data_IF_858378341574
#
_entry.id   IF_858378341574
#
_cell.length_a   1.000
_cell.length_b   1.000
_cell.length_c   1.000
_cell.angle_alpha   90.00
_cell.angle_beta   90.00
_cell.angle_gamma   90.00
#
_symmetry.space_group_name_H-M   'P 1'
#
loop_
_entity.id
_entity.type
_entity.pdbx_description
1 polymer ?
#
# COMPACT_ATOMS: atom_id res chain seq x y z
N UNK A 1 18.89 -1.10 5.86
CA UNK A 1 17.91 -1.84 6.96
C UNK A 1 16.55 -1.93 6.73
N UNK A 2 15.44 -2.15 7.95
CA UNK A 2 14.84 -2.95 7.51
C UNK A 2 13.67 -1.52 8.20
N UNK A 3 12.22 -0.87 7.75
CA UNK A 3 11.20 -0.24 8.57
C UNK A 3 10.49 -0.86 8.75
N UNK A 4 9.84 -0.78 10.03
CA UNK A 4 8.27 -1.23 9.58
C UNK A 4 7.85 -0.09 10.57
N UNK A 5 6.69 0.55 9.66
CA UNK A 5 5.55 1.40 10.42
C UNK A 5 5.02 1.01 11.53
N UNK A 6 4.72 0.28 11.87
CA UNK A 6 4.26 -0.48 13.13
C UNK A 6 5.16 -0.76 14.38
N UNK A 7 6.60 -0.45 13.73
CA UNK A 7 7.73 -0.36 14.80
C UNK A 7 8.30 1.36 14.83
N UNK A 8 8.24 1.95 15.60
CA UNK A 8 9.09 3.37 15.49
C UNK A 8 10.38 2.95 15.61
N UNK A 9 10.86 1.98 16.78
CA UNK A 9 12.76 1.82 17.01
C UNK A 9 12.96 1.01 15.31
N UNK A 10 12.40 1.21 14.58
CA UNK A 10 12.85 0.60 13.36
C UNK A 10 13.14 1.86 12.39
N UNK A 11 12.96 3.17 12.62
CA UNK A 11 13.19 4.50 11.75
C UNK A 11 14.66 4.73 11.72
N UNK A 12 15.00 5.42 10.74
CA UNK A 12 16.47 5.67 10.41
C UNK A 12 16.29 7.01 11.56
N UNK A 13 17.16 7.14 12.36
CA UNK A 13 17.40 8.33 13.08
C UNK A 13 18.03 9.76 12.33
N UNK A 14 18.33 9.42 11.37
CA UNK A 14 18.89 10.41 10.62
C UNK A 14 17.46 11.25 9.94
N UNK A 15 16.49 10.28 9.85
CA UNK A 15 15.20 11.37 9.41
C UNK A 15 14.45 12.46 10.36
N UNK A 16 14.77 11.80 11.43
CA UNK A 16 14.07 12.92 12.88
C UNK A 16 15.12 13.72 12.73
N UNK A 17 16.66 13.64 12.50
CA UNK A 17 17.49 14.65 12.97
C UNK A 17 17.04 15.57 11.87
N UNK A 18 16.95 14.93 10.60
CA UNK A 18 16.71 16.23 9.30
C UNK A 18 15.49 16.76 9.69
N UNK A 19 14.40 16.16 10.19
CA UNK A 19 13.30 16.78 9.99
C UNK A 19 13.42 18.01 10.94
N UNK A 20 13.90 17.95 12.23
CA UNK A 20 14.18 18.50 13.32
C UNK A 20 15.23 19.89 13.16
N UNK A 21 16.24 19.39 12.65
CA UNK A 21 17.04 20.75 12.08
C UNK A 21 16.33 21.37 10.91
N UNK A 22 15.62 21.11 9.97
CA UNK A 22 14.73 21.76 9.13
C UNK A 22 13.90 22.86 9.56
N UNK A 23 12.67 22.32 11.17
CA UNK A 23 11.91 22.46 11.26
C UNK A 23 12.63 24.05 12.36
N UNK A 24 13.53 23.75 12.57
CA UNK A 24 14.23 25.10 14.08
C UNK A 24 15.22 26.10 12.72
N UNK A 25 15.62 25.63 11.68
CA UNK A 25 16.30 26.78 11.11
C UNK A 25 15.28 27.03 10.58
N UNK A 26 13.97 26.57 9.63
CA UNK A 26 13.40 27.52 8.51
C UNK A 26 12.40 27.98 9.09
N UNK A 27 11.55 27.36 10.37
CA UNK A 27 10.01 27.76 10.83
C UNK A 27 10.44 28.57 11.75
N UNK A 28 11.35 29.02 12.41
CA UNK A 28 11.26 29.67 14.17
C UNK A 28 10.05 31.05 13.64
N UNK A 29 10.18 31.83 12.58
CA UNK A 29 8.92 32.78 12.56
C UNK A 29 7.63 32.43 12.74
N UNK A 30 7.03 31.20 12.25
CA UNK A 30 5.83 30.55 11.81
C UNK A 30 6.01 29.40 13.57
N UNK A 31 6.40 29.06 14.27
CA UNK A 31 6.37 28.09 15.09
C UNK A 31 5.69 27.81 16.26
N UNK A 32 5.28 29.37 16.66
CA UNK A 32 4.08 29.50 17.25
C UNK A 32 2.88 29.71 16.91
N UNK A 33 2.99 29.79 15.67
CA UNK A 33 1.40 29.91 14.89
C UNK A 33 1.40 28.38 14.65
N UNK A 34 2.19 27.38 14.58
CA UNK A 34 1.68 25.88 14.10
C UNK A 34 1.43 25.17 15.47
N UNK A 35 2.00 25.69 16.90
CA UNK A 35 2.12 25.40 18.04
C UNK A 35 0.54 25.68 18.78
N UNK A 36 0.32 26.59 18.11
CA UNK A 36 -1.34 26.97 18.76
C UNK A 36 -2.18 25.96 18.02
N UNK A 37 -2.46 25.54 16.99
CA UNK A 37 -3.59 24.57 16.26
C UNK A 37 -3.35 23.51 16.98
N UNK A 38 -5.12 23.10 17.73
CA UNK A 38 -5.52 22.17 18.55
C UNK A 38 -5.32 20.52 17.36
N UNK A 39 -5.24 19.58 17.46
CA UNK A 39 -4.86 18.08 17.20
C UNK A 39 -5.96 17.42 17.57
N UNK A 40 -6.78 16.85 17.36
CA UNK A 40 -7.55 15.77 17.79
C UNK A 40 -7.21 14.35 16.82
N UNK A 41 -6.96 14.58 15.36
CA UNK A 41 -6.65 13.22 14.78
C UNK A 41 -5.00 13.69 13.78
N UNK A 42 -4.71 12.68 12.84
CA UNK A 42 -3.31 13.01 12.03
C UNK A 42 -3.52 13.63 11.13
N UNK A 43 -5.16 13.73 10.91
CA UNK A 43 -5.61 15.10 9.41
C UNK A 43 -5.11 16.31 9.45
N UNK A 44 -5.17 16.99 11.52
CA UNK A 44 -4.88 17.88 11.50
C UNK A 44 -3.85 18.48 11.54
N UNK A 45 -2.64 17.46 11.59
CA UNK A 45 -1.64 17.73 12.10
C UNK A 45 -0.53 17.94 10.42
N UNK A 46 -1.76 17.14 9.71
CA UNK A 46 -0.80 17.42 8.41
C UNK A 46 -1.83 18.44 7.78
N UNK A 47 -2.78 19.32 8.34
CA UNK A 47 -3.34 20.72 7.74
C UNK A 47 -2.57 21.38 8.32
N UNK A 48 -2.04 21.73 9.56
CA UNK A 48 -1.29 22.24 10.34
C UNK A 48 0.17 22.72 9.46
N UNK A 49 0.83 21.60 8.95
CA UNK A 49 2.31 21.96 8.47
C UNK A 49 2.20 22.13 6.92
N UNK A 50 0.79 21.28 6.44
CA UNK A 50 0.66 21.36 4.76
C UNK A 50 1.76 22.80 4.68
N UNK A 51 1.27 23.81 4.56
CA UNK A 51 1.92 25.19 4.18
C UNK A 51 3.36 25.28 4.33
N UNK A 52 4.08 24.47 5.02
CA UNK A 52 5.79 24.73 5.30
C UNK A 52 6.15 23.21 4.98
N UNK A 53 6.25 22.29 5.29
CA UNK A 53 6.59 21.04 4.95
C UNK A 53 6.06 20.00 3.54
N UNK A 54 5.72 20.71 3.23
CA UNK A 54 5.13 19.87 2.43
C UNK A 54 6.62 19.95 0.94
N UNK A 55 6.70 18.74 0.21
CA UNK A 55 7.12 18.53 -0.69
C UNK A 55 7.41 20.02 -1.59
N UNK A 56 7.14 20.46 -2.23
CA UNK A 56 7.49 22.05 -3.16
C UNK A 56 7.83 23.03 -2.22
N UNK A 57 7.62 23.16 -0.49
CA UNK A 57 7.86 23.78 -0.05
C UNK A 57 9.12 23.87 0.95
N UNK A 58 9.70 22.82 0.75
CA UNK A 58 10.76 21.81 1.37
C UNK A 58 11.55 21.33 0.74
N UNK A 59 11.93 21.49 -0.35
CA UNK A 59 12.34 20.61 -1.58
C UNK A 59 13.52 20.25 -1.20
N UNK A 60 14.33 20.71 -0.52
CA UNK A 60 15.68 20.34 0.24
C UNK A 60 15.94 19.42 1.08
N UNK A 61 15.31 19.47 2.29
CA UNK A 61 14.06 18.41 2.96
C UNK A 61 13.96 17.44 2.73
N UNK A 62 13.32 16.87 1.48
CA UNK A 62 12.73 16.37 0.74
C UNK A 62 14.31 15.41 -0.06
N UNK A 63 15.20 15.88 -0.97
CA UNK A 63 16.08 15.00 -1.52
C UNK A 63 17.23 15.00 0.18
N UNK A 64 16.82 15.29 0.84
CA UNK A 64 17.93 15.13 1.92
C UNK A 64 17.10 13.20 2.64
N UNK A 65 16.19 13.89 2.58
CA UNK A 65 15.78 12.23 3.21
C UNK A 65 15.42 11.16 2.47
N UNK A 66 14.83 11.99 1.07
CA UNK A 66 14.88 10.20 -0.25
C UNK A 66 16.61 10.27 -0.25
N UNK A 67 17.73 10.20 -0.31
CA UNK A 67 18.84 9.90 0.03
C UNK A 67 18.68 9.17 1.20
N UNK A 68 18.42 9.17 2.17
CA UNK A 68 18.19 8.40 3.78
C UNK A 68 17.58 7.13 3.39
N UNK A 69 16.60 7.41 2.67
CA UNK A 69 15.29 6.05 2.58
C UNK A 69 15.76 5.35 0.99
N UNK A 70 16.80 5.63 0.49
CA UNK A 70 17.08 5.34 -1.13
C UNK A 70 17.58 3.70 -0.35
N UNK A 71 18.50 3.81 0.82
CA UNK A 71 19.11 2.50 1.27
C UNK A 71 18.30 1.93 1.70
N UNK A 72 16.87 2.43 2.09
CA UNK A 72 16.25 1.52 3.46
C UNK A 72 15.47 0.66 2.28
N UNK A 73 14.41 -0.42 3.52
CA UNK A 73 13.33 -1.53 2.88
C UNK A 73 12.26 -1.07 3.65
N UNK A 74 11.41 -1.22 2.82
CA UNK A 74 10.21 -0.64 4.20
C UNK A 74 9.19 -2.23 3.76
N UNK A 75 8.75 -2.53 4.85
CA UNK A 75 7.67 -3.23 5.16
C UNK A 75 6.50 -3.04 4.56
N UNK A 76 5.84 -3.48 3.67
CA UNK A 76 4.69 -3.25 3.40
C UNK A 76 3.55 -4.61 3.09
N UNK A 77 2.40 -4.58 2.98
CA UNK A 77 1.63 -5.66 2.48
C UNK A 77 0.90 -5.13 1.40
N UNK A 78 0.21 -6.31 1.09
CA UNK A 78 -0.67 -6.73 -0.11
C UNK A 78 -1.86 -8.00 0.11
N UNK A 79 -2.89 -7.15 -0.25
CA UNK A 79 -4.35 -8.02 0.25
C UNK A 79 -4.11 -8.98 -0.86
N UNK A 80 -4.37 -10.30 -0.92
CA UNK A 80 -4.60 -11.01 -2.20
C UNK A 80 -5.61 -12.02 -2.00
N UNK A 81 -6.07 -12.52 -2.78
CA UNK A 81 -7.08 -13.52 -2.84
C UNK A 81 -6.99 -14.90 -4.38
N UNK A 82 -5.76 -15.94 -4.23
CA UNK A 82 -5.79 -17.31 -4.74
C UNK A 82 -6.07 -18.51 -4.67
N UNK A 83 -5.98 -19.43 -6.05
CA UNK A 83 -6.44 -20.54 -5.21
C UNK A 83 -5.48 -21.85 -4.37
N UNK A 84 -3.80 -21.41 -4.54
CA UNK A 84 -3.21 -21.82 -4.33
C UNK A 84 -2.08 -21.27 -3.62
N UNK A 85 -2.36 -21.06 -2.07
CA UNK A 85 -0.92 -20.15 -1.62
C UNK A 85 0.32 -20.80 -2.10
N UNK A 86 1.10 -21.74 -2.36
CA UNK A 86 2.26 -22.36 -2.86
C UNK A 86 2.71 -20.91 -3.66
N UNK A 87 1.86 -21.11 -4.86
CA UNK A 87 2.04 -20.10 -6.09
C UNK A 87 3.19 -18.46 -5.53
N UNK A 88 2.42 -18.13 -4.77
CA UNK A 88 2.99 -17.01 -3.98
C UNK A 88 3.81 -17.53 -3.40
N UNK A 89 4.31 -18.41 -2.82
CA UNK A 89 5.55 -18.64 -2.04
C UNK A 89 6.88 -18.46 -2.87
N UNK A 90 6.62 -19.53 -4.09
CA UNK A 90 7.61 -19.94 -5.11
C UNK A 90 7.59 -19.44 -6.18
N UNK A 91 6.60 -18.21 -6.49
CA UNK A 91 6.92 -17.12 -7.99
C UNK A 91 7.15 -15.99 -7.16
N UNK A 92 6.87 -15.28 -5.88
CA UNK A 92 6.50 -13.95 -5.33
C UNK A 92 5.69 -13.41 -5.16
N UNK A 93 5.54 -12.01 -5.62
CA UNK A 93 4.60 -11.18 -5.99
C UNK A 93 4.86 -10.76 -7.40
N UNK A 94 3.99 -10.58 -8.42
CA UNK A 94 3.65 -10.27 -9.68
C UNK A 94 3.12 -8.80 -10.00
N UNK A 95 3.98 -7.99 -10.79
CA UNK A 95 3.08 -6.48 -11.49
C UNK A 95 2.39 -7.64 -12.35
N UNK A 96 0.82 -6.54 -12.35
CA UNK A 96 -0.37 -7.20 -13.26
C UNK A 96 0.00 -6.87 -14.68
N UNK A 97 1.11 -7.45 -15.68
CA UNK A 97 1.69 -7.93 -16.46
C UNK A 97 0.17 -8.50 -17.38
N UNK A 98 -0.23 -7.68 -18.29
CA UNK A 98 -1.55 -8.20 -19.19
C UNK A 98 -1.51 -9.37 -19.31
N UNK A 99 -0.58 -10.06 -20.36
CA UNK A 99 -0.30 -11.48 -20.46
C UNK A 99 -0.06 -12.48 -19.25
N UNK A 100 0.15 -12.10 -18.61
CA UNK A 100 0.78 -13.54 -17.58
C UNK A 100 -0.63 -12.74 -16.60
N UNK A 101 -1.09 -11.83 -16.06
CA UNK A 101 -2.40 -11.71 -15.40
C UNK A 101 -3.28 -12.55 -16.12
N UNK A 102 -3.65 -12.56 -17.48
CA UNK A 102 -4.83 -12.82 -18.58
C UNK A 102 -4.46 -14.94 -18.84
N UNK A 103 -2.88 -14.93 -18.38
CA UNK A 103 -3.08 -16.36 -18.30
C UNK A 103 -3.55 -16.92 -17.20
N UNK A 104 -2.52 -16.37 -15.87
CA UNK A 104 -3.27 -16.99 -14.79
C UNK A 104 -5.17 -16.74 -14.42
N UNK A 105 -5.54 -15.83 -14.61
CA UNK A 105 -6.83 -16.05 -14.53
C UNK A 105 -7.68 -16.63 -15.74
N UNK A 106 -7.33 -17.31 -16.88
CA UNK A 106 -7.72 -17.97 -17.63
C UNK A 106 -7.59 -19.53 -16.88
N UNK A 107 -6.72 -19.55 -16.41
CA UNK A 107 -5.88 -20.94 -16.19
C UNK A 107 -6.98 -21.06 -14.65
N UNK A 108 -7.25 -19.96 -13.60
CA UNK A 108 -8.22 -20.07 -12.78
C UNK A 108 -9.67 -20.86 -13.02
N UNK A 109 -10.23 -19.93 -13.88
CA UNK A 109 -11.42 -19.95 -14.73
C UNK A 109 -11.51 -21.50 -15.06
N UNK A 110 -10.26 -21.77 -15.58
CA UNK A 110 -10.80 -23.46 -16.37
C UNK A 110 -10.63 -24.52 -15.41
N UNK A 111 -9.58 -24.02 -14.02
CA UNK A 111 -9.51 -24.69 -12.76
C UNK A 111 -10.88 -24.79 -11.74
N UNK A 112 -11.62 -23.56 -12.53
CA UNK A 112 -13.21 -23.75 -11.98
C UNK A 112 -14.33 -23.98 -12.33
N UNK A 113 -14.29 -24.21 -13.64
CA UNK A 113 -14.94 -25.16 -14.76
C UNK A 113 -16.03 -23.89 -15.08
N UNK A 114 -15.42 -23.03 -15.55
CA UNK A 114 -16.41 -21.69 -15.94
C UNK A 114 -16.66 -21.88 -17.20
N UNK A 115 -17.86 -21.83 -17.79
CA UNK A 115 -18.49 -21.78 -19.32
C UNK A 115 -18.51 -21.42 -20.07
N UNK A 116 -17.95 -20.24 -19.65
CA UNK A 116 -18.39 -18.83 -20.80
C UNK A 116 -16.80 -18.23 -20.73
N UNK A 117 -14.99 -18.56 -20.75
CA UNK A 117 -14.23 -18.33 -19.91
C UNK A 117 -13.88 -17.35 -21.26
N UNK A 118 -13.70 -17.74 -22.34
CA UNK A 118 -13.21 -16.23 -23.51
C UNK A 118 -14.18 -15.44 -23.53
N UNK A 119 -15.31 -15.20 -23.21
CA UNK A 119 -16.04 -13.95 -22.71
C UNK A 119 -15.92 -13.15 -21.77
N UNK A 120 -15.41 -14.21 -20.11
CA UNK A 120 -14.95 -13.79 -19.16
C UNK A 120 -13.72 -12.61 -19.24
N UNK A 121 -12.71 -13.32 -20.26
CA UNK A 121 -11.34 -12.91 -20.48
C UNK A 121 -11.62 -11.78 -21.18
N UNK A 122 -12.66 -11.65 -22.00
CA UNK A 122 -12.82 -10.14 -22.66
C UNK A 122 -13.19 -9.31 -21.96
N UNK A 123 -14.38 -9.31 -21.25
CA UNK A 123 -14.71 -8.70 -19.98
C UNK A 123 -13.20 -8.35 -19.20
N UNK A 124 -12.47 -9.12 -18.79
CA UNK A 124 -11.43 -8.76 -18.05
C UNK A 124 -10.76 -7.74 -18.82
N UNK A 125 -10.05 -8.50 -19.88
CA UNK A 125 -9.21 -7.39 -20.59
C UNK A 125 -9.45 -6.26 -20.82
N UNK A 126 -10.75 -5.63 -21.44
CA UNK A 126 -11.26 -4.14 -21.44
C UNK A 126 -11.08 -3.84 -20.08
N UNK A 127 -11.25 -4.57 -18.92
CA UNK A 127 -10.91 -3.56 -17.77
C UNK A 127 -10.10 -3.90 -17.28
N UNK A 128 -8.94 -3.61 -17.91
CA UNK A 128 -7.57 -3.68 -17.42
C UNK A 128 -7.24 -2.57 -18.29
N UNK A 129 -7.61 -2.64 -19.67
CA UNK A 129 -7.20 -1.44 -20.64
C UNK A 129 -7.52 -0.26 -19.83
N UNK A 130 -9.04 -0.47 -19.84
CA UNK A 130 -9.70 0.48 -18.88
C UNK A 130 -8.51 1.61 -17.96
N UNK A 131 -8.06 0.67 -17.37
CA UNK A 131 -7.51 0.74 -15.67
C UNK A 131 -6.10 1.07 -15.82
N UNK A 132 -5.53 -0.07 -16.45
CA UNK A 132 -3.92 0.29 -16.56
C UNK A 132 -3.22 0.87 -17.21
N UNK A 133 -2.45 2.16 -17.01
CA UNK A 133 -1.59 2.38 -18.47
C UNK A 133 0.18 1.63 -18.34
N UNK A 134 0.75 0.96 -16.77
CA UNK A 134 1.48 0.35 -16.79
C UNK A 134 1.34 -1.06 -16.10
N UNK A 135 1.70 -1.94 -16.04
CA UNK A 135 1.55 -2.91 -15.41
C UNK A 135 2.61 -2.58 -13.53
N UNK A 136 2.03 -2.94 -12.43
CA UNK A 136 2.07 -2.61 -11.36
C UNK A 136 1.21 -3.11 -10.18
N UNK A 137 2.35 -3.29 -9.50
CA UNK A 137 1.53 -3.84 -7.55
C UNK A 137 1.25 -3.18 -6.89
N UNK A 138 0.36 -3.00 -6.54
CA UNK A 138 -0.32 -2.41 -5.68
C UNK A 138 0.29 -2.67 -4.02
N UNK A 139 0.39 -1.87 -2.87
CA UNK A 139 0.47 -2.38 -1.24
C UNK A 139 0.44 -0.86 -0.52
N UNK A 140 -0.03 -1.54 0.90
CA UNK A 140 -0.10 -0.79 1.80
C UNK A 140 0.45 -0.77 3.06
N UNK A 141 0.48 -0.07 3.82
CA UNK A 141 1.82 0.39 5.41
C UNK A 141 0.44 -0.33 6.22
N UNK A 142 1.76 -0.99 7.38
CA UNK A 142 0.40 -1.96 8.32
C UNK A 142 -0.69 -2.89 8.58
N UNK A 143 -0.85 -3.95 9.34
CA UNK A 143 -1.79 -4.35 9.63
C UNK A 143 -3.32 -3.77 9.59
N UNK A 144 -3.08 -2.47 10.04
CA UNK A 144 -3.80 -1.75 10.58
C UNK A 144 -5.11 -1.35 9.71
N UNK A 145 -4.31 -1.01 8.62
CA UNK A 145 -5.15 -0.68 7.14
C UNK A 145 -5.87 -1.77 6.44
N UNK A 146 -5.72 -2.76 6.65
CA UNK A 146 -6.74 -4.07 6.19
C UNK A 146 -8.38 -3.66 6.76
N UNK A 147 -8.20 -3.45 7.78
CA UNK A 147 -9.58 -3.46 7.92
C UNK A 147 -10.96 -2.36 7.83
N UNK A 148 -10.09 -1.70 7.51
CA UNK A 148 -10.78 0.30 7.43
C UNK A 148 -11.08 0.59 8.33
N UNK A 149 -11.14 1.78 8.85
CA UNK A 149 -11.64 2.49 10.15
C UNK A 149 -12.18 3.12 9.35
N UNK A 150 -11.93 4.56 8.68
CA UNK A 150 -11.93 5.76 8.33
C UNK A 150 -12.52 5.56 6.42
N UNK A 151 -11.97 4.43 5.84
CA UNK A 151 -11.99 4.58 4.18
C UNK A 151 -12.18 2.53 4.42
N UNK A 152 -12.75 2.28 3.29
CA UNK A 152 -12.74 1.12 2.64
C UNK A 152 -11.20 0.61 3.01
N UNK A 153 -11.15 -0.90 3.56
CA UNK A 153 -10.03 -1.58 3.98
C UNK A 153 -9.18 -2.07 2.53
N UNK A 154 -8.09 -2.46 2.87
CA UNK A 154 -7.57 -3.43 1.65
C UNK A 154 -8.22 -4.91 1.72
N UNK A 155 -8.64 -5.33 2.99
CA UNK A 155 -9.35 -6.36 2.82
C UNK A 155 -10.68 -6.78 1.57
N UNK A 156 -11.09 -5.26 1.02
CA UNK A 156 -11.87 -5.87 -0.10
C UNK A 156 -10.94 -6.12 -1.34
N UNK A 157 -9.60 -6.32 -1.24
CA UNK A 157 -8.12 -7.38 -1.89
C UNK A 157 -8.94 -8.49 -1.98
N UNK A 158 -9.04 -9.02 -0.63
CA UNK A 158 -9.40 -10.44 -0.14
C UNK A 158 -10.62 -11.19 -0.70
N UNK A 159 -11.54 -10.59 -1.34
CA UNK A 159 -13.07 -10.62 -1.56
C UNK A 159 -13.17 -11.59 -2.85
N UNK A 160 -12.12 -11.22 -3.73
CA UNK A 160 -12.12 -12.09 -4.86
C UNK A 160 -10.94 -12.66 -5.98
N UNK A 161 -10.76 -13.86 -6.21
CA UNK A 161 -10.01 -13.88 -7.41
C UNK A 161 -9.58 -13.04 -8.31
N UNK A 162 -8.29 -12.86 -8.71
CA UNK A 162 -8.46 -11.37 -9.79
C UNK A 162 -8.89 -10.18 -9.32
N UNK A 163 -9.02 -9.80 -7.76
CA UNK A 163 -9.14 -8.88 -7.03
C UNK A 163 -9.71 -7.38 -7.56
N UNK A 164 -9.95 -6.37 -7.54
CA UNK A 164 -10.73 -5.44 -8.18
C UNK A 164 -10.85 -5.70 -9.32
N UNK A 165 -10.15 -5.89 -10.57
CA UNK A 165 -10.32 -5.74 -11.72
C UNK A 165 -11.26 -7.08 -12.48
N UNK A 166 -10.83 -8.51 -11.75
CA UNK A 166 -12.20 -9.07 -11.92
C UNK A 166 -13.55 -9.29 -11.31
N UNK A 167 -13.49 -8.14 -10.07
CA UNK A 167 -14.52 -7.94 -9.69
C UNK A 167 -15.72 -6.99 -10.36
N UNK A 168 -14.50 -5.46 -11.45
CA UNK A 168 -15.25 -4.70 -11.79
C UNK A 168 -15.91 -5.18 -13.09
N UNK A 169 -15.00 -6.52 -13.63
CA UNK A 169 -15.35 -6.46 -14.71
C UNK A 169 -16.70 -7.67 -14.97
N UNK A 170 -16.88 -8.62 -14.11
CA UNK A 170 -17.86 -9.68 -14.01
C UNK A 170 -19.24 -9.36 -13.28
N UNK A 171 -19.03 -8.56 -12.29
CA UNK A 171 -20.06 -8.46 -10.74
C UNK A 171 -20.99 -8.03 -11.82
N UNK A 172 -21.40 -7.50 -12.70
CA UNK A 172 -22.45 -7.13 -13.53
C UNK A 172 -22.36 -7.87 -14.77
N UNK A 173 -21.57 -8.31 -15.47
CA UNK A 173 -22.04 -8.63 -16.90
C UNK A 173 -21.97 -10.16 -17.04
N UNK A 174 -21.21 -11.09 -16.08
CA UNK A 174 -21.13 -12.24 -15.75
C UNK A 174 -21.89 -12.79 -14.03
N UNK A 175 -22.67 -12.83 -13.49
CA UNK A 175 -22.60 -12.89 -11.88
C UNK A 175 -22.32 -14.32 -11.27
N UNK A 176 -22.84 -15.09 -12.05
CA UNK A 176 -21.80 -16.59 -11.74
C UNK A 176 -20.71 -16.77 -11.90
N UNK A 177 -20.28 -15.97 -13.19
CA UNK A 177 -18.44 -16.16 -12.90
C UNK A 177 -17.90 -15.63 -11.36
N UNK A 178 -18.43 -14.08 -11.55
CA UNK A 178 -18.02 -13.38 -10.37
C UNK A 178 -18.52 -14.48 -8.96
N UNK A 179 -19.36 -14.69 -8.66
CA UNK A 179 -19.62 -15.69 -7.45
C UNK A 179 -18.37 -16.50 -7.33
N UNK A 180 -18.53 -17.47 -8.41
CA UNK A 180 -17.89 -18.69 -8.53
C UNK A 180 -16.21 -17.71 -7.82
N UNK A 181 -15.79 -16.98 -8.75
CA UNK A 181 -14.26 -15.92 -8.43
C UNK A 181 -14.04 -15.76 -6.92
N UNK A 182 -15.56 -15.33 -6.13
CA UNK A 182 -15.76 -14.98 -5.13
C UNK A 182 -15.63 -16.04 -4.15
N UNK A 183 -16.53 -17.56 -4.05
CA UNK A 183 -16.65 -18.09 -3.34
C UNK A 183 -15.42 -19.08 -3.20
N UNK A 184 -14.40 -19.05 -4.28
CA UNK A 184 -13.52 -20.22 -4.46
C UNK A 184 -11.91 -19.07 -3.62
N UNK A 185 -11.26 -20.29 -3.36
CA UNK A 185 -9.45 -19.66 -3.26
C UNK A 185 -9.70 -19.28 -1.56
N UNK A 186 -8.03 -19.18 -1.66
CA UNK A 186 -7.80 -18.31 0.23
C UNK A 186 -7.75 -17.40 -0.13
N UNK A 187 -8.15 -16.17 0.69
CA UNK A 187 -7.52 -14.68 1.07
C UNK A 187 -6.34 -14.72 2.46
N UNK A 188 -5.70 -13.81 1.87
CA UNK A 188 -4.27 -13.63 2.89
C UNK A 188 -3.77 -12.45 2.38
N UNK A 189 -2.58 -11.80 3.21
CA UNK A 189 -2.03 -11.06 3.15
C UNK A 189 -0.72 -10.92 2.91
N UNK A 190 0.10 -10.79 2.51
CA UNK A 190 1.39 -10.85 1.95
C UNK A 190 2.42 -9.96 2.41
N UNK A 191 2.67 -10.22 3.73
CA UNK A 191 3.92 -9.39 3.93
C UNK A 191 5.08 -9.21 3.82
N UNK A 192 6.08 -7.94 3.30
CA UNK A 192 7.04 -8.03 2.00
C UNK A 192 8.18 -7.00 2.78
N UNK A 193 9.28 -6.97 2.41
CA UNK A 193 10.29 -5.93 2.40
C UNK A 193 10.49 -5.37 1.04
N UNK A 194 10.18 -4.33 0.53
CA UNK A 194 9.86 -3.41 -0.65
C UNK A 194 11.47 -2.39 -1.01
N UNK A 195 12.56 -1.88 -1.19
CA UNK A 195 13.96 -1.17 -1.09
C UNK A 195 12.60 -0.04 -1.57
N UNK A 196 13.23 1.08 -0.78
CA UNK A 196 12.39 2.71 -1.40
C UNK A 196 12.28 2.75 -2.68
N UNK A 197 13.37 3.10 -2.95
CA UNK A 197 13.90 3.38 -4.45
C UNK A 197 12.88 2.60 -5.38
N UNK A 198 12.35 1.24 -5.38
CA UNK A 198 11.31 0.23 -6.23
C UNK A 198 9.87 0.77 -6.22
N UNK A 199 9.84 1.68 -5.13
CA UNK A 199 8.48 1.98 -4.63
C UNK A 199 8.54 3.19 -6.26
N UNK A 200 7.27 3.65 -6.84
CA UNK A 200 7.26 4.62 -7.67
C UNK A 200 7.18 5.83 -7.55
N UNK A 201 8.27 6.82 -7.99
CA UNK A 201 8.73 7.86 -7.46
C UNK A 201 7.64 8.99 -6.90
N UNK A 202 6.83 9.45 -8.09
CA UNK A 202 5.63 9.89 -7.17
C UNK A 202 4.71 9.85 -5.92
N UNK A 203 5.45 8.14 -5.34
CA UNK A 203 4.91 7.86 -4.27
C UNK A 203 5.73 7.49 -3.22
N UNK A 204 6.98 8.03 -3.51
CA UNK A 204 8.16 8.10 -2.46
C UNK A 204 7.78 9.16 -1.99
N UNK A 205 7.64 10.71 -2.71
CA UNK A 205 7.09 11.76 -1.85
C UNK A 205 6.22 12.19 -0.88
N UNK A 206 4.90 10.91 -1.22
CA UNK A 206 3.50 10.81 -0.23
C UNK A 206 4.18 10.26 0.98
N UNK A 207 5.47 8.91 0.75
CA UNK A 207 5.50 8.58 1.75
C UNK A 207 6.69 9.70 2.76
N UNK A 208 7.52 10.07 2.10
CA UNK A 208 8.59 11.03 2.64
C UNK A 208 7.55 12.13 3.70
N UNK A 209 6.34 12.25 3.02
CA UNK A 209 5.38 13.47 3.83
C UNK A 209 4.90 12.61 4.86
N UNK A 210 4.63 11.12 4.65
CA UNK A 210 4.39 10.75 6.55
C UNK A 210 5.07 10.86 7.51
N UNK A 211 6.22 10.80 7.26
CA UNK A 211 7.36 10.54 7.77
C UNK A 211 7.90 12.14 8.75
N UNK A 212 7.73 13.40 7.80
CA UNK A 212 7.67 14.20 7.87
C UNK A 212 6.71 14.62 9.18
N UNK A 213 6.05 14.17 8.59
CA UNK A 213 4.47 14.69 9.33
C UNK A 213 4.92 13.64 11.00
N UNK A 214 4.95 12.61 10.59
CA UNK A 214 5.37 11.81 11.93
C UNK A 214 6.08 12.71 13.37
N UNK A 215 7.23 13.09 12.67
CA UNK A 215 8.46 13.87 13.09
C UNK A 215 7.91 15.50 13.60
N UNK A 216 7.35 16.09 12.87
CA UNK A 216 6.44 17.49 12.64
C UNK A 216 5.41 17.23 13.98
N UNK A 217 4.55 16.10 14.49
CA UNK A 217 4.08 16.22 15.09
C UNK A 217 4.13 15.95 16.44
N UNK A 218 5.32 14.76 16.57
CA UNK A 218 5.97 14.85 17.95
C UNK A 218 7.03 16.05 18.18
N UNK A 219 7.22 16.83 17.41
CA UNK A 219 8.21 18.12 17.45
C UNK A 219 7.15 19.20 18.03
N UNK A 220 6.34 19.52 17.24
CA UNK A 220 5.42 20.76 18.02
C UNK A 220 4.19 20.35 18.76
N UNK A 221 3.53 19.43 19.10
CA UNK A 221 2.90 18.60 20.10
C UNK A 221 2.89 17.36 21.01
N UNK A 222 4.15 16.65 20.76
CA UNK A 222 4.47 15.53 20.91
C UNK A 222 3.27 14.45 20.81
N UNK A 223 2.62 14.65 19.78
CA UNK A 223 1.39 13.44 19.00
C UNK A 223 2.08 12.68 18.64
N UNK A 224 1.41 11.28 18.78
CA UNK A 224 1.46 10.14 18.60
C UNK A 224 0.66 9.77 17.33
N UNK A 225 1.91 10.40 16.10
CA UNK A 225 1.26 10.53 14.73
C UNK A 225 1.53 9.16 13.93
N UNK A 226 0.34 8.25 13.31
CA UNK A 226 0.24 7.22 12.71
C UNK A 226 0.59 7.29 10.81
N UNK A 227 1.92 6.60 10.98
CA UNK A 227 2.47 6.43 9.72
C UNK A 227 1.28 5.65 8.48
N UNK A 228 0.83 6.10 7.88
CA UNK A 228 -0.17 5.49 6.73
C UNK A 228 -0.38 5.90 5.76
N UNK A 229 0.25 4.97 4.37
CA UNK A 229 0.33 4.95 2.85
C UNK A 229 -0.03 4.11 2.16
N UNK A 230 -0.78 4.00 1.14
CA UNK A 230 -0.51 3.23 0.12
C UNK A 230 0.70 3.73 -0.83
N UNK A 231 0.43 2.37 -2.40
CA UNK A 231 1.56 2.86 -3.19
C UNK A 231 1.78 1.60 -4.12
N UNK A 232 2.58 1.87 -5.10
CA UNK A 232 2.62 1.34 -6.09
C UNK A 232 4.08 1.09 -6.22
N UNK A 233 4.48 0.15 -6.64
CA UNK A 233 5.96 -0.47 -7.53
C UNK A 233 5.71 -0.98 -8.66
N UNK A 234 6.51 -0.62 -9.94
CA UNK A 234 6.76 -1.45 -11.28
C UNK A 234 7.77 -2.71 -11.06
N UNK A 235 7.81 -3.17 -9.74
CA UNK A 235 8.88 -4.49 -9.74
C UNK A 235 8.07 -5.74 -9.22
N UNK A 236 8.33 -6.49 -9.42
CA UNK A 236 7.84 -7.77 -8.72
C UNK A 236 8.78 -8.10 -7.19
N UNK A 237 7.67 -8.74 -6.60
CA UNK A 237 8.56 -8.91 -5.27
C UNK A 237 9.07 -10.01 -5.48
N UNK A 238 10.10 -10.41 -4.95
CA UNK A 238 10.63 -11.59 -5.08
C UNK A 238 10.51 -13.12 -4.03
N UNK A 239 10.36 -14.14 -4.05
CA UNK A 239 10.17 -14.97 -2.83
C UNK A 239 10.70 -14.96 -1.66
N UNK A 240 12.02 -14.45 -1.82
CA UNK A 240 13.04 -13.74 -0.29
C UNK A 240 12.75 -12.53 -0.10
N UNK A 241 12.25 -11.84 -0.36
CA UNK A 241 10.95 -10.39 -0.30
C UNK A 241 10.19 -10.61 1.19
N UNK A 242 9.83 -11.92 0.91
CA UNK A 242 8.68 -12.06 1.73
C UNK A 242 8.30 -12.40 2.81
N UNK A 243 8.21 -11.98 3.81
CA UNK A 243 8.27 -11.82 5.35
C UNK A 243 7.62 -12.85 6.19
N UNK A 244 6.39 -12.75 5.76
CA UNK A 244 4.83 -13.32 6.01
C UNK A 244 3.74 -13.65 5.57
N UNK A 245 2.67 -14.75 5.39
CA UNK A 245 1.64 -14.53 4.81
C UNK A 245 0.59 -14.71 6.01
N UNK A 246 -0.25 -13.50 6.07
CA UNK A 246 -0.80 -13.68 7.26
C UNK A 246 -2.13 -14.34 6.33
N UNK A 247 -2.85 -15.51 6.71
CA UNK A 247 -4.19 -15.87 6.69
C UNK A 247 -5.06 -14.72 6.84
N UNK A 248 -6.20 -14.92 5.40
CA UNK A 248 -7.13 -13.50 5.79
C UNK A 248 -8.68 -14.45 5.74
N UNK A 249 -8.85 -14.21 6.90
CA UNK A 249 -10.59 -15.29 6.74
C UNK A 249 -11.30 -14.97 8.19
N UNK A 250 -12.13 -14.30 8.29
CA UNK A 250 -12.77 -13.87 9.28
C UNK A 250 -13.57 -15.37 9.50
N UNK A 251 -13.05 -16.22 11.27
CA UNK A 251 -13.87 -16.63 11.87
C UNK A 251 -14.27 -15.20 12.70
N UNK A 252 -15.85 -14.71 12.37
CA UNK A 252 -16.42 -13.84 13.50
C UNK A 252 -16.85 -15.01 14.34
N UNK A 253 -16.01 -15.26 15.15
CA UNK A 253 -16.73 -15.41 16.85
C UNK A 253 -17.69 -14.58 17.08
N UNK A 254 -18.92 -14.60 16.94
CA UNK A 254 -19.45 -14.59 17.69
C UNK A 254 -19.53 -14.84 19.38
N UNK A 255 -18.72 -14.39 20.31
CA UNK A 255 -18.78 -14.49 21.13
C UNK A 255 -19.70 -13.22 21.81
#
# INVERSE_FOLDING_TARGET
>A
MLIDTEKVSSYPEAMRKAVCQYIRANLHAVEKEIQTKTIEKDFDVRCAIENYLRECKAELLYRELSKIMSDCTIVCYHATKVLCRAQIMENGLRVNECEEYSKAMREVLMALGASNIEESMGYIRKEYERKYVKPQLCFFSGVQLINGLEFPGYDQFCENIGGELARWALREKQPETYKMLRNNGIPFIVKFGLRFRDIANYQQDSILYQFVSYYAAQYFWNWNYSIKFDGITYKNVAPQQILEMIDYGKKVNCE
#
